data_IF_717838866079
#
_entry.id   IF_717838866079
#
_cell.length_a   1.000
_cell.length_b   1.000
_cell.length_c   1.000
_cell.angle_alpha   90.00
_cell.angle_beta   90.00
_cell.angle_gamma   90.00
#
_symmetry.space_group_name_H-M   'P 1'
#
loop_
_entity.id
_entity.type
_entity.pdbx_description
1 polymer ?
#
# COMPACT_ATOMS: atom_id res chain seq x y z
N UNK A 1 -27.44 32.42 -39.30
CA UNK A 1 -27.94 30.91 -38.73
C UNK A 1 -26.75 30.40 -37.52
N UNK A 2 -27.10 30.19 -36.46
CA UNK A 2 -26.30 30.38 -35.88
C UNK A 2 -26.64 29.67 -34.54
N UNK A 3 -27.22 28.43 -34.46
CA UNK A 3 -27.96 27.93 -33.33
C UNK A 3 -28.09 26.46 -33.57
N UNK A 4 -27.02 25.60 -33.87
CA UNK A 4 -27.32 23.69 -33.97
C UNK A 4 -26.02 23.69 -33.51
N UNK A 5 -25.19 23.87 -33.37
CA UNK A 5 -23.51 23.00 -33.12
C UNK A 5 -23.61 23.24 -31.54
N UNK A 6 -24.59 23.48 -30.46
CA UNK A 6 -24.00 23.66 -28.82
C UNK A 6 -24.42 22.20 -28.47
N UNK A 7 -25.84 22.23 -28.89
CA UNK A 7 -26.32 21.11 -28.33
C UNK A 7 -25.51 19.60 -28.60
N UNK A 8 -25.02 19.16 -29.19
CA UNK A 8 -24.39 18.20 -30.10
C UNK A 8 -23.22 17.98 -29.18
N UNK A 9 -22.15 19.32 -29.17
CA UNK A 9 -21.54 18.92 -28.09
C UNK A 9 -21.51 19.16 -26.64
N UNK A 10 -23.04 20.03 -26.30
CA UNK A 10 -22.91 19.79 -24.84
C UNK A 10 -23.03 17.84 -24.51
N UNK A 11 -24.08 17.43 -25.19
CA UNK A 11 -24.44 15.93 -25.37
C UNK A 11 -22.72 15.06 -25.13
N UNK A 12 -22.51 15.38 -25.89
CA UNK A 12 -20.77 14.77 -25.67
C UNK A 12 -19.81 14.76 -24.66
N UNK A 13 -20.37 15.94 -23.67
CA UNK A 13 -19.55 16.46 -22.62
C UNK A 13 -20.38 15.46 -21.44
N UNK A 14 -21.25 14.85 -21.28
CA UNK A 14 -22.17 14.71 -20.67
C UNK A 14 -22.16 12.74 -20.65
N UNK A 15 -21.16 12.24 -21.49
CA UNK A 15 -21.15 11.25 -21.29
C UNK A 15 -19.46 10.41 -20.65
N UNK A 16 -18.86 11.51 -20.13
CA UNK A 16 -17.28 11.95 -20.15
C UNK A 16 -17.20 11.14 -18.73
N UNK A 17 -18.44 11.20 -17.69
CA UNK A 17 -17.97 10.60 -16.66
C UNK A 17 -18.31 9.50 -15.88
N UNK A 18 -18.09 8.43 -15.75
CA UNK A 18 -17.77 7.03 -15.40
C UNK A 18 -16.92 6.28 -15.70
N UNK A 19 -16.00 6.52 -14.01
CA UNK A 19 -14.92 5.48 -14.27
C UNK A 19 -15.26 4.19 -13.66
N UNK A 20 -15.18 2.96 -14.70
CA UNK A 20 -16.53 1.86 -13.99
C UNK A 20 -15.42 1.49 -12.71
N UNK A 21 -15.85 1.45 -11.90
CA UNK A 21 -15.87 0.19 -10.67
C UNK A 21 -14.98 -0.77 -11.04
N UNK A 22 -13.82 -0.78 -11.21
CA UNK A 22 -12.82 -1.69 -11.92
C UNK A 22 -12.34 -3.25 -11.36
N UNK A 23 -12.46 -4.00 -11.56
CA UNK A 23 -12.05 -5.87 -11.18
C UNK A 23 -10.48 -5.14 -10.91
N UNK A 24 -9.71 -5.52 -10.49
CA UNK A 24 -8.48 -5.94 -10.22
C UNK A 24 -8.03 -7.24 -10.45
N UNK A 25 -7.53 -7.13 -11.18
CA UNK A 25 -6.75 -8.76 -11.65
C UNK A 25 -5.54 -8.90 -10.51
N UNK A 26 -5.51 -9.75 -9.58
CA UNK A 26 -4.60 -9.54 -8.61
C UNK A 26 -3.14 -11.26 -9.29
N UNK A 27 -4.00 -11.73 -9.71
CA UNK A 27 -3.29 -13.15 -10.04
C UNK A 27 -4.55 -14.36 -11.19
N UNK A 28 -3.96 -15.09 -11.41
CA UNK A 28 -4.59 -15.79 -12.57
C UNK A 28 -6.12 -16.23 -11.69
N UNK A 29 -6.18 -16.28 -10.44
CA UNK A 29 -7.55 -17.10 -9.92
C UNK A 29 -7.75 -16.10 -8.73
N UNK A 30 -6.97 -14.83 -9.00
CA UNK A 30 -7.36 -13.89 -7.71
C UNK A 30 -7.77 -12.29 -8.54
N UNK A 31 -9.20 -12.03 -8.57
CA UNK A 31 -9.67 -10.91 -8.81
C UNK A 31 -10.58 -9.66 -7.44
N UNK A 32 -10.12 -8.55 -7.46
CA UNK A 32 -10.84 -7.88 -6.28
C UNK A 32 -11.60 -6.91 -7.37
N UNK A 33 -13.14 -6.51 -6.67
CA UNK A 33 -13.75 -5.58 -7.16
C UNK A 33 -13.32 -4.42 -6.17
N UNK A 34 -13.46 -3.24 -6.25
CA UNK A 34 -13.20 -2.38 -5.47
C UNK A 34 -14.08 -0.86 -5.90
N UNK A 35 -14.85 -0.42 -4.97
CA UNK A 35 -15.30 0.80 -5.11
C UNK A 35 -14.66 1.62 -5.93
N UNK A 36 -15.91 2.81 -6.64
CA UNK A 36 -14.42 4.35 -7.23
C UNK A 36 -13.50 4.85 -6.32
N UNK A 37 -12.60 5.25 -7.01
CA UNK A 37 -11.61 5.70 -6.20
C UNK A 37 -11.92 7.18 -6.57
N UNK A 38 -11.12 8.35 -5.97
CA UNK A 38 -11.34 9.51 -5.92
C UNK A 38 -9.86 9.67 -7.10
N UNK A 39 -9.15 9.16 -6.79
CA UNK A 39 -7.47 9.39 -7.27
C UNK A 39 -6.95 7.89 -7.56
N UNK A 40 -6.57 6.83 -9.14
CA UNK A 40 -5.38 6.14 -9.28
C UNK A 40 -4.13 6.60 -8.88
N UNK A 41 -3.00 6.30 -8.81
CA UNK A 41 -1.85 6.65 -9.23
C UNK A 41 -1.21 5.39 -8.91
N UNK A 42 -0.15 5.24 -9.91
CA UNK A 42 0.94 3.85 -10.07
C UNK A 42 2.27 4.39 -10.22
N UNK A 43 3.25 3.48 -10.41
CA UNK A 43 4.46 3.55 -10.42
C UNK A 43 4.83 2.05 -11.44
N UNK A 44 6.11 2.29 -11.40
CA UNK A 44 6.37 0.31 -12.12
C UNK A 44 5.76 -0.81 -11.35
N UNK A 45 5.89 -0.52 -9.89
CA UNK A 45 5.67 -2.15 -9.02
C UNK A 45 4.45 -1.89 -7.76
N UNK A 46 3.86 -0.31 -8.15
CA UNK A 46 3.08 0.26 -7.20
C UNK A 46 1.71 0.45 -7.69
N UNK A 47 0.43 -0.05 -7.36
CA UNK A 47 -0.79 0.72 -7.64
C UNK A 47 -1.37 1.42 -6.46
N UNK A 48 -2.07 2.55 -6.05
CA UNK A 48 -2.73 3.19 -5.27
C UNK A 48 -3.82 3.95 -5.58
N UNK A 49 -4.91 3.18 -4.49
CA UNK A 49 -6.37 3.64 -4.87
C UNK A 49 -6.96 4.99 -4.10
N UNK A 50 -7.10 6.00 -4.08
CA UNK A 50 -6.89 6.96 -2.86
C UNK A 50 -8.75 7.13 -2.69
N UNK A 51 -9.33 7.03 -1.77
CA UNK A 51 -10.53 7.17 -1.21
C UNK A 51 -10.75 8.71 0.06
N UNK A 52 -12.23 9.32 0.43
CA UNK A 52 -11.66 10.01 1.30
C UNK A 52 -11.20 9.66 2.52
N UNK A 53 -11.34 8.70 2.96
CA UNK A 53 -11.04 8.46 4.40
C UNK A 53 -10.37 7.35 4.58
N UNK A 54 -9.63 6.94 3.40
CA UNK A 54 -8.38 5.53 3.48
C UNK A 54 -8.09 5.32 1.95
N UNK A 55 -7.15 4.60 2.28
CA UNK A 55 -6.20 4.29 0.61
C UNK A 55 -5.78 2.53 0.89
N UNK A 56 -6.00 2.21 -0.20
CA UNK A 56 -6.04 0.84 -0.91
C UNK A 56 -4.48 0.89 -1.47
N UNK A 57 -3.50 0.01 -1.25
CA UNK A 57 -2.00 0.53 -2.42
C UNK A 57 -2.24 -1.66 -2.76
N UNK A 58 -1.59 -1.64 -4.03
CA UNK A 58 -1.10 -3.15 -4.34
C UNK A 58 0.18 -3.35 -4.82
N UNK A 59 1.10 -3.88 -4.26
CA UNK A 59 2.65 -3.56 -5.07
C UNK A 59 3.00 -5.10 -5.12
N UNK A 60 3.64 -5.25 -6.49
CA UNK A 60 4.21 -6.46 -6.72
C UNK A 60 5.09 -6.38 -6.18
N UNK A 61 5.24 -7.43 -5.31
CA UNK A 61 6.72 -7.96 -4.33
C UNK A 61 7.44 -9.05 -4.54
N UNK A 62 8.60 -8.77 -5.00
CA UNK A 62 9.60 -10.35 -5.63
C UNK A 62 10.11 -10.76 -4.45
N UNK A 63 9.93 -11.82 -4.43
CA UNK A 63 10.04 -13.02 -4.02
C UNK A 63 11.47 -13.40 -3.04
N UNK A 64 12.32 -13.36 -4.39
CA UNK A 64 13.56 -13.09 -3.80
C UNK A 64 14.16 -12.10 -2.90
N UNK A 65 13.56 -10.99 -2.71
CA UNK A 65 13.89 -9.72 -1.94
C UNK A 65 13.06 -9.16 -0.82
N UNK A 66 11.53 -9.97 -0.61
CA UNK A 66 10.52 -9.39 -0.01
C UNK A 66 11.03 -10.53 1.58
N UNK A 67 11.17 -10.13 2.63
CA UNK A 67 11.32 -10.24 3.70
C UNK A 67 9.85 -11.22 3.82
N UNK A 68 10.37 -12.58 4.45
CA UNK A 68 8.99 -13.25 5.05
C UNK A 68 8.59 -12.47 6.11
N UNK A 69 7.11 -11.68 5.95
CA UNK A 69 6.02 -10.97 6.71
C UNK A 69 6.17 -11.64 8.07
N UNK A 70 6.91 -10.51 8.78
CA UNK A 70 7.21 -10.90 10.42
C UNK A 70 5.98 -10.29 11.34
N UNK A 71 5.51 -11.60 11.68
CA UNK A 71 4.26 -10.80 12.78
C UNK A 71 4.81 -10.13 13.93
N UNK A 72 4.03 -8.72 13.91
CA UNK A 72 4.79 -7.59 15.13
C UNK A 72 3.27 -7.38 15.37
N UNK A 73 2.37 -8.26 15.58
CA UNK A 73 0.97 -7.97 15.71
C UNK A 73 1.23 -7.78 17.16
N UNK A 74 1.00 -6.91 18.36
CA UNK A 74 0.86 -6.49 19.70
C UNK A 74 2.23 -6.19 20.36
N UNK A 75 3.54 -6.85 19.76
CA UNK A 75 4.80 -6.37 19.53
C UNK A 75 5.71 -5.48 18.69
N UNK A 76 4.79 -4.44 17.57
CA UNK A 76 4.69 -3.72 16.74
C UNK A 76 5.90 -2.41 18.02
N UNK A 77 5.76 -1.90 18.58
CA UNK A 77 5.87 -0.94 19.57
C UNK A 77 7.37 -1.36 20.48
N UNK A 78 7.43 -2.53 21.13
CA UNK A 78 8.39 -3.27 21.77
C UNK A 78 9.68 -3.44 21.05
N UNK A 79 9.25 -4.18 19.63
CA UNK A 79 10.46 -4.40 18.32
C UNK A 79 11.38 -2.98 17.97
N UNK A 80 10.50 -2.20 17.93
CA UNK A 80 11.18 -0.59 17.38
C UNK A 80 12.17 -0.07 18.21
N UNK A 81 11.68 -0.06 19.27
CA UNK A 81 12.08 0.46 20.87
C UNK A 81 13.60 -0.61 21.24
N UNK A 82 13.39 -1.90 20.85
CA UNK A 82 14.50 -2.75 21.05
C UNK A 82 15.68 -2.49 20.19
N UNK A 83 15.52 -1.71 18.93
CA UNK A 83 16.92 -1.21 18.17
C UNK A 83 17.41 -0.26 18.97
N UNK A 84 16.80 0.52 19.62
CA UNK A 84 17.51 1.75 20.73
C UNK A 84 17.94 1.48 22.04
N UNK A 85 17.51 0.87 22.58
CA UNK A 85 17.17 0.39 24.09
C UNK A 85 17.40 -0.96 24.49
N UNK A 86 18.61 -1.47 24.80
CA UNK A 86 18.73 -2.83 25.08
C UNK A 86 18.01 -3.34 25.90
N UNK A 87 17.27 -2.49 27.19
CA UNK A 87 16.40 -2.73 28.15
C UNK A 87 14.84 -3.45 28.03
N UNK A 88 14.86 -3.02 26.80
CA UNK A 88 13.68 -3.80 25.80
C UNK A 88 13.39 -4.66 25.64
N UNK A 89 14.87 -5.61 24.76
CA UNK A 89 15.10 -6.39 24.17
C UNK A 89 14.53 -7.67 25.27
N UNK A 90 14.93 -8.00 26.47
CA UNK A 90 14.09 -9.20 26.77
C UNK A 90 13.23 -9.31 27.30
N UNK A 91 11.74 -8.78 26.80
CA UNK A 91 10.39 -8.31 26.53
C UNK A 91 10.03 -8.97 25.34
N UNK A 92 10.58 -9.18 24.12
CA UNK A 92 10.54 -9.79 23.09
C UNK A 92 10.78 -11.29 23.24
N UNK A 93 10.04 -12.00 22.12
CA UNK A 93 10.11 -13.43 21.99
C UNK A 93 11.63 -13.62 21.27
N UNK A 94 12.12 -14.67 21.48
CA UNK A 94 13.46 -14.72 21.14
C UNK A 94 14.22 -14.40 19.40
N UNK A 95 13.14 -14.84 18.78
CA UNK A 95 13.14 -14.91 17.18
C UNK A 95 13.10 -12.85 17.12
N UNK A 96 12.11 -12.27 17.95
CA UNK A 96 11.95 -10.87 17.26
C UNK A 96 13.35 -9.85 17.97
N UNK A 97 13.70 -10.72 18.72
CA UNK A 97 15.14 -9.57 19.85
C UNK A 97 15.93 -9.98 18.72
N UNK A 98 16.45 -10.93 18.21
CA UNK A 98 17.67 -11.41 17.59
C UNK A 98 17.22 -10.96 16.02
N UNK A 99 16.25 -10.73 15.69
CA UNK A 99 15.79 -9.79 14.36
C UNK A 99 16.29 -8.53 14.79
N UNK A 100 15.65 -7.74 16.06
CA UNK A 100 15.85 -6.44 16.50
C UNK A 100 17.27 -6.06 16.50
N UNK A 101 18.09 -7.03 16.98
CA UNK A 101 19.88 -6.92 17.06
C UNK A 101 20.62 -7.05 15.73
N UNK A 102 19.99 -7.41 14.76
CA UNK A 102 20.40 -7.41 13.09
C UNK A 102 20.15 -6.47 12.63
N UNK A 103 18.57 -5.97 12.79
CA UNK A 103 18.36 -4.56 12.19
C UNK A 103 18.78 -3.76 12.85
N UNK A 104 19.43 -3.48 13.83
CA UNK A 104 20.16 -2.45 14.70
C UNK A 104 21.93 -2.24 14.34
N UNK A 105 22.26 -3.66 14.04
CA UNK A 105 23.65 -3.36 13.17
C UNK A 105 23.55 -3.23 11.62
N UNK A 106 22.56 -3.54 11.12
CA UNK A 106 22.31 -2.98 9.56
C UNK A 106 21.97 -1.93 9.51
N UNK A 107 21.64 -0.81 10.60
CA UNK A 107 21.20 0.28 10.66
C UNK A 107 22.33 1.35 11.06
N UNK A 108 23.45 0.67 11.45
CA UNK A 108 24.57 1.38 12.09
C UNK A 108 24.19 2.31 13.33
N UNK A 109 23.08 2.05 13.82
CA UNK A 109 22.47 2.31 15.10
C UNK A 109 24.29 2.16 16.74
N UNK A 110 24.22 3.75 16.79
CA UNK A 110 25.85 3.16 18.06
C UNK A 110 25.23 3.28 19.41
N UNK A 111 25.71 3.01 20.04
CA UNK A 111 25.52 2.08 21.40
C UNK A 111 24.87 3.45 22.46
#
# INVERSE_FOLDING_TARGET
MKRIFIVPLLALCLFATGCMAGNLVLSQDLALDYPEPELISHTSTTLIFKYEDWTMSHEIVDAETFYPGIDLSGDAEQFIRAFFTEDVRPSLSPELRDMAIKQREAFDIPD
#
